data_IF_281134171986
#
_entry.id   IF_281134171986
#
_cell.length_a   1.000
_cell.length_b   1.000
_cell.length_c   1.000
_cell.angle_alpha   90.00
_cell.angle_beta   90.00
_cell.angle_gamma   90.00
#
_symmetry.space_group_name_H-M   'P 1'
#
loop_
_entity.id
_entity.type
_entity.pdbx_description
1 polymer ?
#
# COMPACT_ATOMS: atom_id res chain seq x y z
N UNK A 1 5.93 -2.45 -4.57
CA UNK A 1 5.99 -3.36 -4.14
C UNK A 1 7.09 -3.20 -3.55
N UNK A 2 8.69 -3.37 -3.93
CA UNK A 2 9.77 -3.23 -2.91
C UNK A 2 9.95 -2.91 -1.25
N UNK A 3 8.54 -2.06 -1.20
CA UNK A 3 8.71 -1.13 0.56
C UNK A 3 7.72 -2.13 1.25
N UNK A 4 6.52 -3.28 0.70
CA UNK A 4 5.94 -3.87 1.39
C UNK A 4 6.04 -5.43 1.24
N UNK A 5 7.14 -5.69 0.36
CA UNK A 5 7.65 -7.61 0.53
C UNK A 5 8.43 -7.83 1.62
N UNK A 6 9.28 -6.83 1.69
CA UNK A 6 10.01 -7.27 2.85
C UNK A 6 9.29 -7.40 4.20
N UNK A 7 7.83 -6.89 4.67
CA UNK A 7 7.01 -6.55 5.99
C UNK A 7 5.90 -8.38 5.58
N UNK A 8 5.91 -7.99 4.33
CA UNK A 8 4.48 -8.61 4.18
C UNK A 8 5.03 -10.46 3.58
N UNK A 9 6.11 -10.42 2.61
CA UNK A 9 6.44 -11.49 1.93
C UNK A 9 5.85 -11.01 0.44
N UNK A 10 6.64 -11.42 -0.49
CA UNK A 10 6.41 -11.22 -1.86
C UNK A 10 4.83 -11.40 -2.37
N UNK A 11 4.23 -12.64 -2.45
CA UNK A 11 2.61 -12.57 -2.08
C UNK A 11 1.72 -12.19 -1.73
N UNK A 12 2.33 -11.87 -0.34
CA UNK A 12 0.79 -11.19 0.38
C UNK A 12 1.10 -9.47 -0.21
N UNK A 13 2.25 -8.85 -0.53
CA UNK A 13 2.33 -7.50 -0.70
C UNK A 13 1.72 -7.35 -1.95
N UNK A 14 1.95 -8.27 -3.09
CA UNK A 14 1.03 -8.25 -4.08
C UNK A 14 -0.46 -8.34 -3.66
N UNK A 15 -1.12 -9.35 -3.01
CA UNK A 15 -2.58 -9.09 -3.32
C UNK A 15 -3.05 -8.35 -2.17
N UNK A 16 -2.14 -7.76 -0.86
CA UNK A 16 -2.67 -6.50 -0.21
C UNK A 16 -2.55 -5.00 -1.52
N UNK A 17 -2.18 -4.91 -2.35
CA UNK A 17 -2.33 -4.03 -3.35
C UNK A 17 -3.17 -4.51 -4.19
N UNK A 18 -3.46 -5.23 -4.50
CA UNK A 18 -4.52 -5.19 -5.77
C UNK A 18 -5.84 -5.68 -4.98
N UNK A 19 -6.32 -6.13 -3.21
CA UNK A 19 -7.19 -5.78 -2.57
C UNK A 19 -7.26 -4.30 -1.91
N UNK A 20 -6.74 -3.47 -1.96
CA UNK A 20 -6.87 -2.21 -1.37
C UNK A 20 -7.30 -1.19 -2.93
N UNK A 21 -6.37 -1.93 -3.84
CA UNK A 21 -6.95 -1.13 -5.29
C UNK A 21 -8.44 -1.33 -5.72
N UNK A 22 -8.43 -2.61 -5.76
CA UNK A 22 -10.13 -3.03 -6.27
C UNK A 22 -11.35 -2.30 -5.17
N UNK A 23 -11.08 -2.56 -3.78
CA UNK A 23 -12.03 -2.20 -2.49
C UNK A 23 -11.73 -0.33 -2.67
N UNK A 24 -11.31 0.09 -3.20
CA UNK A 24 -11.02 1.66 -2.96
C UNK A 24 -10.89 2.54 -4.20
N UNK A 25 -10.36 2.35 -5.31
CA UNK A 25 -10.54 2.39 -6.32
C UNK A 25 -11.13 1.99 -7.50
N UNK A 26 -11.78 0.46 -7.22
CA UNK A 26 -12.21 0.12 -8.56
C UNK A 26 -12.27 -0.08 -9.66
N UNK A 27 -10.85 -0.10 -10.02
CA UNK A 27 -9.50 -0.67 -10.65
C UNK A 27 -8.78 -1.61 -10.19
N UNK A 28 -8.10 -2.41 -10.91
CA UNK A 28 -7.08 -3.13 -10.71
C UNK A 28 -5.57 -2.09 -10.70
N UNK A 29 -4.61 -2.82 -10.35
CA UNK A 29 -3.41 -1.60 -10.02
C UNK A 29 -2.61 -1.31 -11.09
N UNK A 30 -2.91 -2.35 -12.38
CA UNK A 30 -2.38 -1.62 -13.79
C UNK A 30 -3.29 -0.66 -14.15
N UNK A 31 -4.12 -0.37 -13.84
CA UNK A 31 -4.84 1.12 -14.39
C UNK A 31 -4.60 2.17 -13.32
N UNK A 32 -4.07 2.11 -12.34
CA UNK A 32 -3.73 2.92 -11.46
C UNK A 32 -2.56 3.85 -11.84
N UNK A 33 -2.92 5.71 -11.51
CA UNK A 33 -1.99 6.15 -12.08
C UNK A 33 -0.66 6.78 -10.94
N UNK A 34 -0.14 7.81 -10.69
CA UNK A 34 0.47 8.12 -9.73
C UNK A 34 -0.81 9.02 -8.59
N UNK A 35 -1.58 9.69 -8.87
CA UNK A 35 -2.33 10.67 -8.75
C UNK A 35 -3.36 9.36 -7.81
N UNK A 36 -3.58 8.44 -7.90
CA UNK A 36 -4.56 7.45 -6.87
C UNK A 36 -3.81 6.83 -6.09
N UNK A 37 -2.39 6.55 -5.75
CA UNK A 37 -1.53 6.21 -4.59
C UNK A 37 -1.95 6.73 -3.32
N UNK A 38 -2.24 8.22 -2.90
CA UNK A 38 -2.43 8.58 -1.66
C UNK A 38 -3.58 7.56 -1.40
N UNK A 39 -4.40 7.32 -2.14
CA UNK A 39 -6.07 6.78 -2.24
C UNK A 39 -6.09 5.07 -1.77
N UNK A 40 -5.12 4.54 -2.94
CA UNK A 40 -4.27 3.37 -2.46
C UNK A 40 -3.99 3.09 -0.98
N UNK A 41 -2.97 3.81 -1.16
CA UNK A 41 -1.80 3.79 0.80
C UNK A 41 -3.00 3.80 1.99
N UNK A 42 -4.09 4.55 1.97
CA UNK A 42 -5.31 4.60 2.55
C UNK A 42 -5.86 3.16 2.52
N UNK A 43 -5.97 2.78 1.52
CA UNK A 43 -6.52 1.42 1.50
C UNK A 43 -6.23 -0.07 2.44
N UNK A 44 -4.46 0.47 1.96
CA UNK A 44 -3.78 -0.62 2.56
C UNK A 44 -3.70 -0.42 4.37
N UNK A 45 -4.19 0.57 4.88
CA UNK A 45 -3.89 0.99 6.33
C UNK A 45 -4.69 -0.36 7.09
N UNK A 46 -6.28 -0.92 7.13
CA UNK A 46 -6.28 -2.14 7.61
C UNK A 46 -5.91 -3.21 7.92
N UNK A 47 -5.32 -3.59 6.91
CA UNK A 47 -4.51 -4.58 6.55
C UNK A 47 -3.30 -4.43 7.20
N UNK A 48 -1.89 -3.72 7.32
CA UNK A 48 -0.95 -3.21 7.53
C UNK A 48 -0.96 -3.17 9.15
N UNK A 49 -2.65 -2.55 9.52
CA UNK A 49 -2.56 -2.44 11.20
C UNK A 49 -2.94 -4.14 11.75
N UNK A 50 -3.46 -4.57 10.80
CA UNK A 50 -3.52 -6.44 11.19
C UNK A 50 -2.12 -6.91 11.22
N UNK A 51 -1.46 -7.15 10.13
CA UNK A 51 0.05 -7.55 9.98
C UNK A 51 1.14 -6.91 11.00
N UNK A 52 1.25 -5.75 10.90
CA UNK A 52 2.40 -5.45 11.28
C UNK A 52 2.19 -4.41 12.89
N UNK A 53 1.04 -3.97 12.86
CA UNK A 53 0.39 -3.20 13.78
C UNK A 53 0.10 -1.84 13.60
N UNK A 54 -0.72 -1.00 14.52
CA UNK A 54 -0.89 0.52 13.91
C UNK A 54 0.57 1.61 14.05
N UNK A 55 0.95 1.55 14.77
CA UNK A 55 2.27 2.29 14.96
C UNK A 55 3.17 2.11 13.95
N UNK A 56 3.80 0.53 13.34
CA UNK A 56 4.53 0.53 12.22
C UNK A 56 4.25 0.34 11.04
N UNK A 57 2.70 0.58 11.11
CA UNK A 57 2.08 0.73 9.85
C UNK A 57 1.91 2.60 9.45
N UNK A 58 1.53 2.91 10.39
CA UNK A 58 1.75 4.82 10.29
C UNK A 58 3.14 4.72 9.60
N UNK A 59 4.32 4.54 10.51
CA UNK A 59 5.87 4.92 10.10
C UNK A 59 5.74 4.03 8.34
N UNK A 60 5.49 2.97 8.22
CA UNK A 60 5.83 2.45 6.72
C UNK A 60 5.03 3.30 5.72
N UNK A 61 4.06 3.62 5.80
CA UNK A 61 3.00 4.45 4.89
C UNK A 61 3.69 5.81 4.73
N UNK A 62 3.95 6.45 5.43
CA UNK A 62 4.64 8.04 5.57
C UNK A 62 6.51 7.44 5.09
N UNK A 63 6.86 6.85 5.55
CA UNK A 63 8.10 6.57 4.44
C UNK A 63 7.77 6.30 2.73
N UNK A 64 6.59 5.60 2.27
CA UNK A 64 6.06 5.49 1.16
C UNK A 64 5.94 6.72 0.31
N UNK A 65 4.89 7.15 1.34
CA UNK A 65 4.26 8.30 0.54
C UNK A 65 6.07 9.54 0.35
N UNK A 66 6.49 9.61 1.05
CA UNK A 66 7.54 10.43 1.12
C UNK A 66 9.06 9.90 0.08
N UNK A 67 8.16 8.71 -0.47
CA UNK A 67 9.87 8.25 -1.16
C UNK A 67 8.74 8.39 -2.81
N UNK A 68 7.54 8.40 -2.77
CA UNK A 68 6.97 8.73 -4.01
C UNK A 68 6.89 10.11 -4.44
N UNK A 69 7.02 11.33 -3.56
CA UNK A 69 7.12 12.52 -3.64
C UNK A 69 8.11 12.94 -4.89
N UNK A 70 9.43 12.18 -4.42
CA UNK A 70 11.16 12.08 -4.89
C UNK A 70 10.89 11.31 -6.09
N UNK A 71 9.94 10.74 -7.06
CA UNK A 71 9.51 10.54 -8.51
C UNK A 71 8.88 11.01 -9.57
#
# INVERSE_FOLDING_TARGET
>A
MRHLEPLLGGFTAKMAIQTAALRTLKRPPEQLKREDLPQLLEGLKPMLNTFIGALHAKVVLAEISASLEKL
#
